data_IF_907539797566
#
_entry.id   IF_907539797566
#
_cell.length_a   1.000
_cell.length_b   1.000
_cell.length_c   1.000
_cell.angle_alpha   90.00
_cell.angle_beta   90.00
_cell.angle_gamma   90.00
#
_symmetry.space_group_name_H-M   'P 1'
#
loop_
_entity.id
_entity.type
_entity.pdbx_description
1 polymer ?
#
# COMPACT_ATOMS: atom_id res chain seq x y z
N UNK A 1 14.53 35.18 -7.25
CA UNK A 1 13.18 35.26 -7.38
C UNK A 1 12.86 34.30 -8.30
N UNK A 2 12.60 35.05 -9.77
CA UNK A 2 12.02 33.91 -10.83
C UNK A 2 12.62 32.80 -11.05
N UNK A 3 13.66 32.61 -10.52
CA UNK A 3 14.57 30.90 -11.03
C UNK A 3 14.06 30.02 -9.90
N UNK A 4 13.85 30.34 -8.47
CA UNK A 4 13.62 30.14 -7.19
C UNK A 4 12.14 29.46 -7.55
N UNK A 5 11.34 30.59 -7.90
CA UNK A 5 9.85 29.83 -8.16
C UNK A 5 9.95 28.62 -8.95
N UNK A 6 10.30 28.90 -10.47
CA UNK A 6 10.38 27.54 -11.44
C UNK A 6 11.03 26.54 -10.73
N UNK A 7 11.68 26.58 -9.77
CA UNK A 7 12.73 25.46 -9.26
C UNK A 7 12.15 24.85 -8.54
N UNK A 8 10.94 25.47 -7.27
CA UNK A 8 9.82 25.12 -6.69
C UNK A 8 8.94 24.35 -7.25
N UNK A 9 8.28 25.03 -7.85
CA UNK A 9 7.21 24.38 -9.17
C UNK A 9 7.67 23.04 -9.60
N UNK A 10 8.81 23.06 -10.21
CA UNK A 10 9.67 21.64 -11.07
C UNK A 10 9.37 20.46 -10.00
N UNK A 11 9.78 21.01 -8.94
CA UNK A 11 9.55 20.23 -7.45
C UNK A 11 8.79 19.38 -7.23
N UNK A 12 7.64 20.14 -6.52
CA UNK A 12 6.40 19.92 -6.88
C UNK A 12 5.36 18.99 -7.85
N UNK A 13 5.70 19.06 -9.18
CA UNK A 13 5.26 18.45 -10.34
C UNK A 13 6.15 17.17 -10.56
N UNK A 14 7.58 17.64 -9.85
CA UNK A 14 8.13 15.74 -9.98
C UNK A 14 7.54 15.00 -8.92
N UNK A 15 6.92 15.72 -7.59
CA UNK A 15 6.71 14.99 -6.37
C UNK A 15 5.16 14.38 -6.31
N UNK A 16 4.44 14.98 -7.50
CA UNK A 16 2.96 14.85 -7.58
C UNK A 16 3.21 13.68 -8.58
N UNK A 17 3.87 13.61 -9.68
CA UNK A 17 4.31 12.58 -10.71
C UNK A 17 4.68 11.37 -9.99
N UNK A 18 5.50 11.59 -9.10
CA UNK A 18 6.18 10.67 -7.93
C UNK A 18 5.09 9.17 -7.06
N UNK A 19 4.37 10.43 -6.91
CA UNK A 19 2.93 9.93 -6.06
C UNK A 19 1.81 8.75 -6.61
N UNK A 20 1.90 9.53 -7.89
CA UNK A 20 0.74 9.24 -8.88
C UNK A 20 1.30 8.06 -9.49
N UNK A 21 2.62 7.83 -9.79
CA UNK A 21 3.59 6.56 -9.95
C UNK A 21 3.02 5.57 -9.42
N UNK A 22 3.59 5.86 -8.04
CA UNK A 22 3.22 4.46 -7.00
C UNK A 22 1.80 4.35 -6.77
N UNK A 23 1.07 5.14 -6.99
CA UNK A 23 -0.47 5.06 -6.75
C UNK A 23 -0.72 3.86 -8.34
N UNK A 24 -0.28 3.86 -9.21
CA UNK A 24 -0.63 3.12 -10.31
C UNK A 24 -0.05 1.49 -10.02
N UNK A 25 1.08 2.08 -9.88
CA UNK A 25 1.66 0.35 -9.23
C UNK A 25 1.11 -0.30 -8.08
N UNK A 26 0.88 0.20 -7.54
CA UNK A 26 -0.02 -0.53 -5.78
C UNK A 26 -1.77 -0.90 -6.82
N UNK A 27 -2.43 0.19 -7.61
CA UNK A 27 -3.18 -0.44 -8.16
C UNK A 27 -3.35 -1.57 -8.75
N UNK A 28 -2.36 -1.77 -9.56
CA UNK A 28 -1.77 -3.37 -10.66
C UNK A 28 -1.18 -4.31 -9.49
N UNK A 29 -0.42 -3.89 -8.60
CA UNK A 29 -0.49 -5.33 -7.34
C UNK A 29 -1.81 -5.12 -6.60
N UNK A 30 -2.45 -4.67 -6.30
CA UNK A 30 -3.90 -5.14 -5.67
C UNK A 30 -4.99 -6.05 -6.62
N UNK A 31 -4.97 -5.48 -7.93
CA UNK A 31 -5.79 -6.48 -9.06
C UNK A 31 -5.27 -7.43 -8.81
N UNK A 32 -3.71 -7.73 -8.97
CA UNK A 32 -3.00 -9.05 -9.45
C UNK A 32 -3.81 -9.96 -8.16
N UNK A 33 -3.68 -9.45 -6.64
CA UNK A 33 -3.91 -10.33 -5.96
C UNK A 33 -5.17 -10.47 -5.50
N UNK A 34 -6.11 -9.23 -5.68
CA UNK A 34 -7.86 -9.33 -5.81
C UNK A 34 -8.34 -10.34 -6.57
N UNK A 35 -7.93 -9.92 -7.78
CA UNK A 35 -9.01 -10.50 -9.18
C UNK A 35 -7.89 -11.08 -10.12
N UNK A 36 -8.65 -12.37 -10.91
CA UNK A 36 -8.06 -13.64 -11.79
C UNK A 36 -7.16 -12.26 -13.13
N UNK A 37 -6.35 -12.21 -13.09
CA UNK A 37 -5.14 -11.36 -14.28
C UNK A 37 -6.12 -11.00 -15.35
N UNK A 38 -6.56 -10.31 -15.70
CA UNK A 38 -7.55 -9.82 -16.59
C UNK A 38 -6.75 -9.51 -18.07
N UNK A 39 -7.60 -9.94 -19.20
CA UNK A 39 -6.10 -10.02 -20.22
C UNK A 39 -5.94 -8.48 -20.82
N UNK A 40 -6.35 -7.79 -20.27
CA UNK A 40 -5.41 -6.22 -20.62
C UNK A 40 -4.45 -6.04 -19.63
N UNK A 41 -4.63 -6.75 -18.58
CA UNK A 41 -2.94 -6.42 -17.20
C UNK A 41 -1.84 -7.45 -17.62
N UNK A 42 -2.48 -8.61 -18.62
CA UNK A 42 -1.51 -9.40 -19.11
C UNK A 42 -1.03 -9.04 -20.68
N UNK A 43 -1.98 -8.12 -21.26
CA UNK A 43 -1.46 -7.59 -22.78
C UNK A 43 -0.04 -6.45 -21.87
N UNK A 44 -0.36 -5.24 -20.96
CA UNK A 44 -0.28 -4.08 -20.41
C UNK A 44 1.36 -4.79 -20.30
N UNK A 45 1.82 -5.97 -19.08
CA UNK A 45 3.18 -6.30 -19.05
C UNK A 45 3.77 -7.18 -20.13
N UNK A 46 3.31 -7.69 -20.95
CA UNK A 46 3.59 -8.49 -22.48
C UNK A 46 3.94 -7.46 -23.30
N UNK A 47 3.71 -5.85 -23.45
CA UNK A 47 3.89 -5.08 -24.53
C UNK A 47 4.78 -4.45 -24.11
N UNK A 48 5.28 -4.55 -22.90
CA UNK A 48 6.32 -4.20 -21.85
C UNK A 48 5.89 -2.53 -21.47
N UNK A 49 4.57 -1.78 -22.17
CA UNK A 49 4.26 -1.29 -21.49
C UNK A 49 3.99 -0.46 -19.85
N UNK A 50 4.07 -0.91 -19.02
CA UNK A 50 4.77 -1.20 -17.40
C UNK A 50 5.81 -1.05 -17.73
N UNK A 51 7.00 -1.57 -18.28
CA UNK A 51 7.98 -1.27 -18.09
C UNK A 51 8.86 0.09 -18.66
N UNK A 52 8.12 0.17 -19.93
CA UNK A 52 8.46 1.43 -20.23
C UNK A 52 7.96 2.55 -19.65
N UNK A 53 6.85 2.97 -18.74
CA UNK A 53 6.38 3.38 -18.08
C UNK A 53 7.13 3.57 -16.44
N UNK A 54 7.77 2.53 -16.02
CA UNK A 54 8.57 2.63 -14.92
C UNK A 54 10.14 3.18 -15.37
N UNK A 55 10.76 2.79 -16.64
CA UNK A 55 11.45 3.24 -17.08
C UNK A 55 11.77 5.07 -17.66
N UNK A 56 10.74 5.73 -18.23
CA UNK A 56 9.92 6.88 -18.32
C UNK A 56 10.25 7.70 -17.29
N UNK A 57 10.10 7.35 -15.72
CA UNK A 57 10.37 8.31 -14.74
C UNK A 57 11.78 7.80 -13.89
N UNK A 58 12.60 8.40 -13.36
CA UNK A 58 14.18 7.84 -12.62
C UNK A 58 13.81 7.61 -11.44
N UNK A 59 12.45 7.92 -10.70
CA UNK A 59 12.03 7.51 -9.80
C UNK A 59 11.34 6.31 -9.77
N UNK A 60 10.86 5.97 -10.55
CA UNK A 60 10.06 4.41 -10.77
C UNK A 60 10.99 3.68 -11.55
N UNK A 61 12.54 4.16 -11.69
CA UNK A 61 13.44 3.11 -12.60
C UNK A 61 13.39 2.16 -11.77
N UNK A 62 13.52 2.02 -10.41
CA UNK A 62 13.94 0.91 -9.34
C UNK A 62 13.37 -0.20 -9.81
N UNK A 63 12.05 -0.03 -10.12
CA UNK A 63 10.68 -1.12 -10.11
C UNK A 63 10.89 -1.58 -11.65
N UNK A 64 11.25 -1.11 -12.56
CA UNK A 64 11.54 -1.70 -13.71
C UNK A 64 12.13 -2.89 -14.27
N UNK A 65 13.66 -3.43 -13.21
CA UNK A 65 13.88 -4.18 -13.02
C UNK A 65 13.07 -5.67 -12.77
N UNK A 66 11.93 -5.45 -11.76
CA UNK A 66 10.93 -6.50 -11.20
C UNK A 66 10.00 -6.49 -12.17
N UNK A 67 9.54 -5.48 -13.39
CA UNK A 67 8.53 -5.64 -14.10
C UNK A 67 9.17 -5.94 -15.56
N UNK A 68 10.30 -6.13 -16.01
CA UNK A 68 11.10 -7.27 -16.77
C UNK A 68 11.27 -8.52 -16.36
N UNK A 69 11.37 -9.16 -15.11
CA UNK A 69 11.51 -10.26 -14.62
C UNK A 69 9.93 -11.08 -15.31
N UNK A 70 9.29 -10.34 -14.67
CA UNK A 70 7.88 -11.25 -14.61
C UNK A 70 6.98 -10.55 -16.51
N UNK A 71 7.94 -9.86 -17.02
CA UNK A 71 7.32 -10.00 -18.15
C UNK A 71 8.31 -10.98 -18.88
N UNK A 72 9.48 -11.32 -18.66
CA UNK A 72 9.91 -12.34 -19.13
C UNK A 72 9.35 -13.92 -18.50
N UNK A 73 8.76 -14.16 -17.82
CA UNK A 73 7.69 -15.23 -17.68
C UNK A 73 6.89 -15.62 -18.22
N UNK A 74 5.68 -14.27 -18.87
CA UNK A 74 4.57 -14.81 -19.70
C UNK A 74 5.04 -14.85 -21.31
N UNK A 75 4.58 -16.41 -21.33
CA UNK A 75 5.14 -16.78 -22.30
C UNK A 75 4.22 -16.56 -23.63
N UNK A 76 4.10 -15.80 -25.03
CA UNK A 76 3.29 -16.05 -25.93
C UNK A 76 2.02 -16.61 -25.95
N UNK A 77 1.98 -17.59 -25.52
CA UNK A 77 0.40 -18.54 -25.33
C UNK A 77 0.17 -18.51 -23.74
N UNK A 78 0.51 -17.79 -23.26
CA UNK A 78 -0.53 -17.43 -21.80
C UNK A 78 -2.00 -16.88 -21.83
N UNK A 79 -2.80 -18.61 -21.83
CA UNK A 79 -4.10 -18.30 -21.70
C UNK A 79 -4.73 -17.97 -20.98
N UNK A 80 -5.74 -16.91 -20.71
CA UNK A 80 -6.09 -16.49 -19.50
C UNK A 80 -6.47 -17.77 -18.60
N UNK A 81 -7.39 -18.59 -18.69
CA UNK A 81 -7.85 -19.79 -18.33
C UNK A 81 -6.65 -20.45 -17.46
N UNK A 82 -5.50 -20.88 -17.61
CA UNK A 82 -4.27 -21.52 -16.64
C UNK A 82 -3.93 -20.09 -16.05
N UNK A 83 -4.13 -19.26 -15.97
CA UNK A 83 -4.12 -18.09 -15.16
C UNK A 83 -4.53 -17.13 -13.59
N UNK A 84 -6.26 -18.15 -14.64
CA UNK A 84 -7.37 -18.00 -13.66
C UNK A 84 -7.25 -19.23 -12.91
N UNK A 85 -6.82 -20.18 -13.68
CA UNK A 85 -6.70 -21.51 -12.54
C UNK A 85 -5.83 -21.25 -11.44
N UNK A 86 -5.20 -20.97 -11.33
CA UNK A 86 -3.43 -20.72 -10.47
C UNK A 86 -3.86 -20.00 -9.88
N UNK A 87 -5.00 -18.79 -10.37
CA UNK A 87 -4.76 -17.93 -9.33
C UNK A 87 -6.41 -18.04 -8.27
N UNK A 88 -7.03 -18.88 -8.33
CA UNK A 88 -8.23 -19.82 -7.74
C UNK A 88 -7.63 -20.52 -6.74
N UNK A 89 -6.77 -21.17 -7.15
CA UNK A 89 -5.57 -22.14 -6.85
C UNK A 89 -5.28 -21.76 -5.65
N UNK A 90 -4.42 -20.56 -5.56
CA UNK A 90 -3.30 -19.82 -4.81
C UNK A 90 -4.40 -19.42 -4.01
N UNK A 91 -5.42 -18.18 -3.76
CA UNK A 91 -5.78 -17.45 -3.41
C UNK A 91 -7.73 -17.27 -3.29
N UNK A 92 -8.42 -18.23 -3.73
CA UNK A 92 -10.21 -18.26 -3.32
C UNK A 92 -10.44 -19.35 -3.18
N UNK A 93 -10.18 -20.55 -3.18
CA UNK A 93 -10.46 -22.25 -2.72
C UNK A 93 -9.88 -22.94 -1.88
N UNK A 94 -10.51 -23.22 -0.89
CA UNK A 94 -9.71 -23.97 0.43
C UNK A 94 -9.22 -25.25 -0.28
N UNK A 95 -8.28 -25.50 -1.46
CA UNK A 95 -7.50 -26.48 -1.86
C UNK A 95 -6.48 -26.49 -1.77
N UNK A 96 -5.79 -27.60 -2.63
CA UNK A 96 -4.74 -27.93 -2.34
C UNK A 96 -3.41 -26.75 -2.98
N UNK A 97 -2.56 -26.80 -1.58
CA UNK A 97 -1.80 -25.57 -2.24
C UNK A 97 -2.49 -23.57 -2.03
N UNK A 98 -3.40 -23.86 -1.42
CA UNK A 98 -4.38 -22.90 -1.34
C UNK A 98 -3.41 -21.51 -0.10
N UNK A 99 -3.55 -20.74 -0.39
CA UNK A 99 -2.60 -19.71 0.49
C UNK A 99 -3.52 -18.45 0.72
N UNK A 100 -3.73 -18.21 2.18
CA UNK A 100 -5.26 -17.44 2.37
C UNK A 100 -4.44 -16.33 2.54
N UNK A 101 -4.60 -14.89 1.60
CA UNK A 101 -4.18 -13.66 1.29
C UNK A 101 -4.62 -12.59 2.75
N UNK A 102 -4.43 -12.86 3.72
CA UNK A 102 -5.00 -12.32 4.73
C UNK A 102 -3.63 -11.55 6.04
N UNK A 103 -3.67 -10.99 6.62
CA UNK A 103 -2.78 -10.29 7.28
C UNK A 103 -2.49 -11.17 8.76
N UNK A 104 -3.87 -11.19 9.11
CA UNK A 104 -4.88 -12.24 10.53
C UNK A 104 -4.26 -13.31 10.03
N UNK A 105 -4.07 -14.27 9.42
CA UNK A 105 -3.74 -15.51 8.78
C UNK A 105 -2.39 -15.92 9.20
N UNK A 106 -1.67 -14.96 8.11
CA UNK A 106 0.17 -14.95 7.82
C UNK A 106 0.34 -14.59 9.14
N UNK A 107 -0.21 -13.26 9.67
CA UNK A 107 0.86 -13.03 10.79
C UNK A 107 1.47 -13.75 12.34
N UNK A 108 2.34 -14.36 12.55
CA UNK A 108 2.74 -15.67 13.45
C UNK A 108 2.64 -14.72 15.27
N UNK A 109 3.40 -12.81 14.45
CA UNK A 109 3.51 -12.44 16.00
C UNK A 109 3.91 -10.87 15.61
N UNK A 110 3.04 -10.29 16.34
CA UNK A 110 3.06 -9.24 15.99
C UNK A 110 3.62 -8.57 17.56
N UNK A 111 4.29 -7.12 17.18
CA UNK A 111 4.87 -6.43 18.56
C UNK A 111 3.28 -5.35 18.09
N UNK A 112 2.39 -5.12 19.16
CA UNK A 112 1.89 -4.57 19.60
C UNK A 112 1.93 -3.03 19.58
N UNK A 113 0.71 -2.67 17.98
CA UNK A 113 0.37 -1.20 17.65
C UNK A 113 0.53 -0.19 19.08
N UNK A 114 1.65 0.65 19.40
CA UNK A 114 1.24 1.27 21.21
C UNK A 114 0.19 2.20 20.65
N UNK A 115 -1.18 2.06 20.40
CA UNK A 115 -2.38 2.31 20.61
C UNK A 115 -2.06 4.26 20.04
N UNK A 116 -0.91 4.66 20.52
CA UNK A 116 -0.56 5.89 19.98
C UNK A 116 -0.59 6.05 18.46
N UNK A 117 -2.05 6.24 17.84
CA UNK A 117 -2.37 6.70 16.41
C UNK A 117 -2.33 7.86 16.65
N UNK A 118 -1.66 8.12 15.13
CA UNK A 118 -1.67 9.69 14.68
C UNK A 118 -1.22 10.88 15.68
N UNK A 119 -0.68 10.73 16.92
CA UNK A 119 -0.92 11.77 18.06
C UNK A 119 0.64 11.63 18.12
N UNK A 120 0.71 12.61 17.61
CA UNK A 120 2.30 13.19 18.06
C UNK A 120 2.97 13.70 16.80
N UNK A 121 2.17 14.81 16.60
CA UNK A 121 2.71 15.96 15.46
C UNK A 121 2.10 17.20 16.21
N UNK A 122 3.13 17.80 16.90
CA UNK A 122 2.82 19.19 17.64
C UNK A 122 1.48 19.98 17.35
N UNK A 123 1.01 20.13 18.57
CA UNK A 123 -0.67 21.02 18.23
C UNK A 123 -0.20 22.67 17.94
N UNK A 124 0.65 23.13 17.57
CA UNK A 124 0.98 24.34 16.83
C UNK A 124 0.69 24.36 15.18
N UNK A 125 -0.03 24.33 14.64
CA UNK A 125 -0.35 24.98 13.57
C UNK A 125 -1.52 24.93 13.04
N UNK A 126 -2.33 26.39 13.27
CA UNK A 126 -3.57 26.72 12.60
C UNK A 126 -3.83 26.55 11.39
N UNK A 127 -4.68 25.44 10.91
CA UNK A 127 -5.26 25.16 9.75
C UNK A 127 -7.28 26.25 9.73
N UNK A 128 -7.41 27.22 9.08
CA UNK A 128 -8.70 27.51 8.85
C UNK A 128 -8.71 26.66 7.30
N UNK A 129 -10.03 26.56 7.20
CA UNK A 129 -10.96 25.28 6.78
C UNK A 129 -11.27 24.92 5.67
N UNK A 130 -11.02 24.28 4.90
CA UNK A 130 -11.21 23.60 3.52
C UNK A 130 -11.63 22.07 3.30
N UNK A 131 -11.97 21.18 4.00
CA UNK A 131 -12.76 20.18 3.89
C UNK A 131 -13.46 19.60 5.12
N UNK A 132 -14.96 19.74 5.18
CA UNK A 132 -15.37 20.20 5.88
C UNK A 132 -16.19 18.85 6.59
N UNK A 133 -15.84 18.41 7.83
CA UNK A 133 -17.14 17.85 8.50
C UNK A 133 -17.69 18.14 9.72
N UNK A 134 -18.36 19.48 9.73
CA UNK A 134 -18.94 20.41 10.11
C UNK A 134 -20.53 19.24 10.33
N UNK A 135 -20.00 18.28 11.50
CA UNK A 135 -21.62 17.91 12.47
C UNK A 135 -21.09 16.77 13.36
N UNK A 136 -19.82 17.28 14.31
CA UNK A 136 -19.35 16.08 15.01
C UNK A 136 -20.61 15.78 16.91
N UNK A 137 -21.37 15.01 17.02
CA UNK A 137 -21.83 14.84 17.97
C UNK A 137 -20.63 14.04 19.02
N UNK A 138 -20.66 14.81 20.17
CA UNK A 138 -19.99 14.75 20.83
C UNK A 138 -20.34 13.15 21.62
N UNK A 139 -20.06 12.19 21.80
CA UNK A 139 -20.51 10.73 22.75
C UNK A 139 -18.95 10.45 23.54
N UNK A 140 -19.23 10.50 24.82
CA UNK A 140 -18.06 9.98 25.87
C UNK A 140 -17.76 8.65 25.43
N UNK A 141 -16.25 8.24 25.27
CA UNK A 141 -15.72 6.77 25.39
C UNK A 141 -15.99 5.96 27.23
N UNK A 142 -17.10 5.31 27.38
CA UNK A 142 -16.54 4.83 28.79
C UNK A 142 -15.15 3.97 28.84
N UNK A 143 -14.29 3.75 29.86
CA UNK A 143 -13.11 3.53 30.15
C UNK A 143 -12.81 1.90 30.06
N UNK A 144 -12.18 1.35 29.33
CA UNK A 144 -12.35 0.13 28.93
C UNK A 144 -11.88 -0.73 30.57
N UNK A 145 -12.71 -1.28 31.87
CA UNK A 145 -12.30 -1.72 33.21
C UNK A 145 -12.34 -3.34 32.33
N UNK A 146 -10.99 -3.78 31.88
CA UNK A 146 -11.16 -5.30 31.93
C UNK A 146 -10.54 -5.23 30.29
N UNK A 147 -9.12 -5.80 30.70
CA UNK A 147 -8.20 -6.28 29.70
C UNK A 147 -7.16 -7.64 31.16
N UNK A 148 -8.54 -8.93 30.65
CA UNK A 148 -8.57 -10.02 31.29
C UNK A 148 -7.46 -10.79 30.01
N UNK A 149 -6.86 -10.89 30.35
CA UNK A 149 -5.96 -12.32 29.92
C UNK A 149 -6.10 -12.62 28.06
N UNK A 150 -4.65 -12.46 27.33
CA UNK A 150 -3.83 -13.48 26.53
C UNK A 150 -4.04 -15.06 26.55
N UNK A 151 -4.94 -15.39 25.21
CA UNK A 151 -4.89 -16.47 24.91
C UNK A 151 -5.27 -16.19 23.50
N UNK A 152 -4.36 -17.07 23.10
CA UNK A 152 -3.42 -17.89 21.87
C UNK A 152 -4.52 -18.32 20.95
N UNK A 153 -5.49 -17.65 20.43
CA UNK A 153 -6.34 -18.27 19.46
C UNK A 153 -6.08 -18.41 18.06
N UNK A 154 -6.71 -19.13 17.24
CA UNK A 154 -6.40 -20.05 16.22
C UNK A 154 -6.26 -18.75 15.29
N UNK A 155 -5.91 -18.64 13.74
CA UNK A 155 -5.91 -17.51 12.76
C UNK A 155 -7.12 -17.08 12.44
N UNK A 156 -7.84 -16.00 12.90
CA UNK A 156 -8.80 -15.75 12.98
C UNK A 156 -8.87 -14.63 12.08
N UNK A 157 -9.96 -14.68 10.61
CA UNK A 157 -10.13 -13.51 9.82
C UNK A 157 -10.21 -12.16 10.12
N UNK A 158 -10.77 -11.96 11.26
CA UNK A 158 -11.39 -10.51 12.11
C UNK A 158 -10.03 -10.58 13.34
N UNK A 159 -9.02 -10.98 13.04
CA UNK A 159 -7.69 -10.46 14.27
C UNK A 159 -7.44 -9.15 14.12
N UNK A 160 -7.02 -8.91 15.28
CA UNK A 160 -6.02 -7.79 15.84
C UNK A 160 -6.00 -6.91 14.18
N UNK A 161 -4.61 -7.72 13.58
CA UNK A 161 -4.84 -6.76 12.09
C UNK A 161 -5.83 -6.02 11.45
N UNK A 162 -6.95 -7.01 11.41
CA UNK A 162 -8.16 -6.51 10.57
C UNK A 162 -8.63 -5.22 11.17
N UNK A 163 -9.06 -5.31 12.08
CA UNK A 163 -9.28 -4.12 13.54
C UNK A 163 -8.64 -2.80 13.21
N UNK A 164 -7.22 -2.88 13.59
CA UNK A 164 -6.19 -2.41 13.01
C UNK A 164 -6.01 -1.38 11.63
N UNK A 165 -6.27 -2.51 10.32
CA UNK A 165 -6.13 -1.71 9.32
C UNK A 165 -7.06 -1.38 9.05
N UNK A 166 -8.67 -1.68 9.59
CA UNK A 166 -10.08 -0.82 9.84
C UNK A 166 -9.77 0.60 9.94
N UNK A 167 -9.32 0.61 11.33
CA UNK A 167 -8.67 1.60 11.83
C UNK A 167 -7.64 2.73 11.26
N UNK A 168 -6.78 2.50 10.85
CA UNK A 168 -6.32 3.59 9.64
C UNK A 168 -7.06 3.38 8.27
N UNK A 169 -7.52 3.02 7.84
CA UNK A 169 -8.85 3.55 6.97
C UNK A 169 -9.50 4.34 6.97
N UNK A 170 -10.64 4.42 8.35
CA UNK A 170 -11.06 5.13 8.64
C UNK A 170 -9.80 6.80 9.22
N UNK A 171 -9.50 6.96 9.98
CA UNK A 171 -7.99 8.03 10.31
C UNK A 171 -7.56 8.53 9.03
N UNK A 172 -7.74 7.89 7.97
CA UNK A 172 -7.52 7.95 6.30
C UNK A 172 -8.52 8.94 6.32
N UNK A 173 -9.64 9.04 6.55
CA UNK A 173 -10.78 9.20 5.98
C UNK A 173 -11.66 8.52 4.43
N UNK A 174 -11.16 7.15 4.62
CA UNK A 174 -11.45 6.03 3.79
C UNK A 174 -12.70 5.25 4.37
N UNK A 175 -13.43 5.03 3.78
CA UNK A 175 -14.81 4.00 4.32
C UNK A 175 -14.64 3.29 3.66
N UNK A 176 -14.85 1.86 4.20
CA UNK A 176 -14.88 0.52 3.63
C UNK A 176 -16.56 0.08 3.38
N UNK A 177 -16.35 0.39 1.62
CA UNK A 177 -17.63 -0.04 0.77
C UNK A 177 -18.53 -1.61 1.63
N UNK A 178 -19.54 -1.31 2.22
CA UNK A 178 -20.09 -2.53 2.80
C UNK A 178 -20.38 -3.51 1.63
N UNK A 179 -20.00 -3.24 0.39
CA UNK A 179 -20.08 -4.38 -1.12
C UNK A 179 -19.04 -5.17 -0.89
N UNK A 180 -17.67 -4.77 -0.91
CA UNK A 180 -16.46 -5.26 -0.62
C UNK A 180 -16.85 -6.69 0.20
N UNK A 181 -16.53 -7.84 -0.44
CA UNK A 181 -16.56 -8.95 -0.22
C UNK A 181 -15.19 -9.55 0.43
N UNK A 182 -13.93 -9.01 0.37
CA UNK A 182 -12.82 -9.21 1.11
C UNK A 182 -13.05 -7.96 2.29
N UNK A 183 -11.86 -8.87 3.36
CA UNK A 183 -11.43 -8.20 4.59
C UNK A 183 -10.87 -7.14 4.87
N UNK A 184 -11.01 -6.55 5.68
CA UNK A 184 -9.56 -5.01 5.32
C UNK A 184 -8.11 -5.49 5.48
N UNK A 185 -8.05 -6.58 5.85
CA UNK A 185 -6.50 -7.26 5.82
C UNK A 185 -6.23 -8.32 4.96
N UNK A 186 -6.80 -7.92 4.09
CA UNK A 186 -6.73 -8.56 2.77
C UNK A 186 -5.42 -7.95 2.18
N UNK A 187 -4.62 -8.34 1.35
CA UNK A 187 -3.45 -8.31 0.65
C UNK A 187 -4.16 -6.90 -0.31
N UNK A 188 -4.72 -7.59 -1.09
CA UNK A 188 -5.38 -6.71 -2.13
C UNK A 188 -6.06 -5.60 -1.51
N UNK A 189 -6.74 -5.29 -0.26
CA UNK A 189 -7.35 -4.27 0.20
C UNK A 189 -6.16 -3.63 0.95
N UNK A 190 -5.26 -3.76 1.44
CA UNK A 190 -4.03 -2.90 2.22
C UNK A 190 -3.49 -2.31 1.17
N UNK A 191 -3.17 -3.12 -0.08
CA UNK A 191 -2.13 -2.57 -1.38
C UNK A 191 -3.17 -1.28 -1.98
N UNK A 192 -4.41 -1.66 -2.13
CA UNK A 192 -5.39 -0.62 -2.37
C UNK A 192 -5.40 0.65 -1.70
N UNK A 193 -5.48 0.01 -0.28
CA UNK A 193 -5.44 1.39 0.91
C UNK A 193 -3.89 2.31 0.31
N UNK A 194 -2.77 1.94 0.44
CA UNK A 194 -1.52 2.10 -0.31
C UNK A 194 -1.76 3.08 -1.77
N UNK A 195 -2.66 2.72 -2.28
CA UNK A 195 -2.71 3.52 -3.65
C UNK A 195 -3.17 4.84 -3.56
N UNK A 196 -4.66 4.66 -2.67
CA UNK A 196 -5.00 5.86 -1.80
C UNK A 196 -4.55 6.92 -1.57
N UNK A 197 -3.80 6.79 -0.37
CA UNK A 197 -2.49 7.13 0.38
C UNK A 197 -1.45 8.11 -0.77
N UNK A 198 -1.66 7.13 -1.87
CA UNK A 198 -0.31 7.88 -2.88
C UNK A 198 -1.08 8.94 -3.77
N UNK A 199 -2.41 8.58 -3.92
CA UNK A 199 -3.26 9.84 -4.54
C UNK A 199 -3.82 10.95 -3.64
N UNK A 200 -3.24 10.77 -2.36
CA UNK A 200 -3.45 11.82 -1.82
C UNK A 200 -2.70 12.60 -1.18
N UNK A 201 -1.61 11.72 -1.29
CA UNK A 201 -0.17 13.08 -1.32
C UNK A 201 0.34 13.65 -2.61
N UNK A 202 -0.35 12.86 -4.10
CA UNK A 202 -0.32 13.28 -5.35
C UNK A 202 -1.38 15.08 -5.37
N UNK A 203 -2.41 14.65 -4.66
CA UNK A 203 -3.38 16.18 -4.53
C UNK A 203 -2.30 16.90 -3.65
N UNK A 204 -1.99 16.83 -2.38
CA UNK A 204 -1.43 17.61 -1.42
C UNK A 204 0.06 18.49 -2.39
N UNK A 205 0.01 17.73 -3.06
CA UNK A 205 1.46 18.02 -3.90
C UNK A 205 1.22 19.55 -5.72
N UNK A 206 -0.18 18.59 -5.52
CA UNK A 206 -0.84 19.55 -7.13
C UNK A 206 -1.51 20.76 -5.94
N UNK A 207 -1.74 20.63 -4.77
CA UNK A 207 -2.35 22.15 -4.34
C UNK A 207 -1.55 22.54 -3.48
N UNK A 208 -0.07 22.57 -3.76
CA UNK A 208 1.19 22.95 -2.80
C UNK A 208 0.92 23.20 -1.10
N UNK A 209 0.30 22.33 -0.78
CA UNK A 209 0.36 21.58 0.50
C UNK A 209 1.44 21.17 1.06
N UNK A 210 2.38 21.27 1.20
CA UNK A 210 3.75 20.90 1.93
C UNK A 210 3.05 19.89 3.23
N UNK A 211 2.44 20.50 3.52
CA UNK A 211 2.03 19.82 5.75
C UNK A 211 1.37 18.37 5.27
N UNK A 212 0.13 18.38 3.98
CA UNK A 212 -0.87 17.09 4.08
C UNK A 212 -0.10 16.36 3.11
N UNK A 213 1.14 16.93 2.16
CA UNK A 213 1.45 16.04 1.74
C UNK A 213 2.71 15.07 2.87
N UNK A 214 3.55 15.48 3.61
CA UNK A 214 4.12 15.45 4.96
C UNK A 214 3.57 14.10 5.90
N UNK A 215 1.90 14.32 5.55
CA UNK A 215 1.26 13.62 6.61
C UNK A 215 0.52 12.20 5.80
N UNK A 216 0.54 12.42 4.84
CA UNK A 216 0.51 11.42 3.60
C UNK A 216 1.33 10.31 3.35
N UNK A 217 2.40 10.71 3.48
CA UNK A 217 4.09 10.18 3.56
C UNK A 217 4.16 9.34 4.92
N UNK A 218 3.93 10.34 5.94
CA UNK A 218 4.10 9.58 7.38
C UNK A 218 3.29 8.60 7.05
N UNK A 219 2.10 8.79 6.95
CA UNK A 219 0.52 7.16 6.87
C UNK A 219 1.18 6.24 6.34
N UNK A 220 1.38 6.96 4.82
CA UNK A 220 2.48 5.69 4.18
C UNK A 220 3.49 4.70 4.56
N UNK A 221 4.50 5.47 5.30
CA UNK A 221 5.32 4.72 5.59
C UNK A 221 4.77 3.75 6.72
N UNK A 222 4.09 4.33 7.71
CA UNK A 222 3.69 3.83 8.77
C UNK A 222 2.59 2.37 8.72
N UNK A 223 1.73 2.62 7.84
CA UNK A 223 1.37 1.55 7.52
C UNK A 223 1.82 0.59 6.58
N UNK A 224 3.28 0.83 5.76
CA UNK A 224 4.02 -0.07 4.88
C UNK A 224 4.70 -0.66 5.98
N UNK A 225 5.05 0.05 7.06
CA UNK A 225 6.28 -1.37 8.10
C UNK A 225 5.03 -1.86 8.84
N UNK A 226 4.05 -1.48 9.25
CA UNK A 226 3.70 -2.09 10.14
C UNK A 226 2.33 -3.23 10.12
N UNK A 227 2.25 -3.26 8.70
CA UNK A 227 1.04 -3.94 7.98
C UNK A 227 1.99 -4.88 6.78
N UNK A 228 2.23 -4.10 5.63
CA UNK A 228 2.43 -4.87 4.64
C UNK A 228 4.24 -5.47 4.84
N UNK A 229 4.72 -5.21 5.14
CA UNK A 229 6.48 -5.33 5.86
C UNK A 229 6.01 -6.53 6.53
N UNK A 230 5.27 -6.35 7.95
CA UNK A 230 5.37 -7.56 8.13
C UNK A 230 4.83 -8.55 7.99
N UNK A 231 4.28 -9.16 6.93
CA UNK A 231 3.41 -10.27 6.86
C UNK A 231 3.67 -10.78 5.01
N UNK A 232 3.82 -9.55 4.20
CA UNK A 232 3.75 -9.68 3.32
C UNK A 232 5.34 -10.23 2.07
N UNK A 233 6.38 -9.66 2.87
CA UNK A 233 7.85 -10.57 2.10
C UNK A 233 7.85 -12.21 2.68
N UNK A 234 7.11 -12.53 3.82
CA UNK A 234 7.15 -13.57 4.14
C UNK A 234 5.74 -14.46 3.39
N UNK A 235 5.28 -13.81 3.20
CA UNK A 235 3.69 -14.74 2.56
C UNK A 235 4.39 -14.63 0.54
N UNK A 236 4.86 -13.81 0.21
CA UNK A 236 5.28 -13.93 -0.81
C UNK A 236 6.21 -14.79 -1.28
N UNK A 237 7.01 -15.23 0.08
CA UNK A 237 7.91 -16.84 -0.28
C UNK A 237 7.04 -17.89 -0.24
N UNK A 238 5.86 -18.16 0.41
CA UNK A 238 5.11 -19.29 0.51
C UNK A 238 4.44 -19.14 -0.65
N UNK A 239 3.99 -18.16 -1.96
CA UNK A 239 3.40 -17.86 -3.20
C UNK A 239 4.41 -18.49 -4.00
N UNK A 240 5.94 -18.00 -3.99
CA UNK A 240 6.95 -18.44 -4.71
C UNK A 240 7.10 -20.01 -4.57
N UNK A 241 7.48 -20.34 -3.10
CA UNK A 241 7.36 -21.93 -3.41
C UNK A 241 6.23 -22.60 -3.54
N UNK A 242 4.63 -22.42 -3.77
CA UNK A 242 3.74 -22.88 -4.25
C UNK A 242 3.13 -22.95 -5.55
N UNK A 243 4.16 -21.79 -6.02
CA UNK A 243 3.56 -21.56 -7.74
C UNK A 243 3.65 -22.50 -8.65
N UNK A 244 2.63 -23.28 -9.54
CA UNK A 244 2.78 -23.80 -10.56
C UNK A 244 3.09 -23.29 -11.93
N UNK A 245 2.95 -21.95 -11.75
CA UNK A 245 2.77 -21.01 -13.14
C UNK A 245 3.91 -20.01 -12.67
N UNK A 246 5.00 -19.90 -14.01
CA UNK A 246 6.18 -18.64 -13.58
C UNK A 246 5.56 -17.57 -13.51
N UNK A 247 4.43 -16.67 -13.37
CA UNK A 247 4.06 -15.95 -13.76
C UNK A 247 3.45 -15.72 -11.68
N UNK A 248 3.33 -16.22 -10.97
CA UNK A 248 3.09 -16.21 -9.89
C UNK A 248 4.17 -15.98 -8.82
N UNK A 249 4.94 -16.62 -8.92
CA UNK A 249 6.52 -16.70 -8.59
C UNK A 249 7.13 -15.34 -8.82
N UNK A 250 6.93 -14.80 -9.97
CA UNK A 250 7.36 -13.37 -10.78
C UNK A 250 6.37 -12.43 -9.83
N UNK A 251 5.45 -12.42 -9.62
CA UNK A 251 4.30 -11.37 -8.59
C UNK A 251 4.90 -11.50 -7.45
N UNK A 252 4.87 -12.30 -6.88
CA UNK A 252 5.37 -12.42 -5.26
C UNK A 252 6.64 -11.69 -5.60
N UNK A 253 7.87 -12.32 -5.95
CA UNK A 253 9.02 -11.64 -6.21
C UNK A 253 8.93 -9.94 -6.24
N UNK A 254 7.97 -9.94 -7.42
CA UNK A 254 8.35 -8.08 -7.64
C UNK A 254 7.32 -7.89 -6.51
N UNK A 255 6.56 -8.03 -6.14
CA UNK A 255 5.91 -7.23 -4.92
C UNK A 255 6.56 -7.05 -3.62
N UNK A 256 7.42 -8.32 -3.44
CA UNK A 256 8.63 -8.32 -2.00
C UNK A 256 9.75 -6.98 -2.36
N UNK A 257 10.38 -6.98 -3.31
CA UNK A 257 11.10 -6.13 -3.73
C UNK A 257 10.85 -4.72 -4.19
N UNK A 258 9.76 -5.04 -4.34
CA UNK A 258 8.55 -3.59 -4.67
C UNK A 258 8.45 -2.72 -3.22
N UNK A 259 8.44 -3.48 -2.57
CA UNK A 259 7.81 -2.66 -0.92
C UNK A 259 9.21 -2.31 0.10
N UNK A 260 9.49 -3.25 -0.38
CA UNK A 260 11.42 -3.25 0.32
C UNK A 260 12.08 -1.82 -0.62
N UNK A 261 12.14 -1.70 -1.94
CA UNK A 261 12.19 -0.44 -2.27
C UNK A 261 11.43 1.16 -2.01
N UNK A 262 10.25 0.58 -1.87
CA UNK A 262 9.01 1.51 -1.18
C UNK A 262 9.56 2.54 0.07
N UNK A 263 9.71 0.94 0.95
CA UNK A 263 10.40 1.77 2.64
C UNK A 263 11.61 2.57 1.99
N UNK A 264 12.58 1.96 1.71
CA UNK A 264 14.03 3.18 1.79
C UNK A 264 13.46 4.44 0.96
N UNK A 265 12.83 4.14 0.02
CA UNK A 265 12.13 5.62 -1.06
C UNK A 265 11.19 6.37 0.35
N UNK A 266 10.82 5.59 1.51
CA UNK A 266 9.51 7.19 1.80
C UNK A 266 10.90 7.34 3.16
N UNK A 267 11.61 6.56 3.67
CA UNK A 267 12.30 6.97 4.72
C UNK A 267 13.26 8.21 4.28
N UNK A 268 13.63 8.20 2.89
CA UNK A 268 14.43 9.61 2.37
C UNK A 268 13.71 10.47 1.98
N UNK A 269 12.44 10.33 1.56
CA UNK A 269 11.13 11.15 1.51
C UNK A 269 10.73 12.22 2.92
N UNK A 270 10.73 11.22 3.51
CA UNK A 270 10.43 11.23 5.02
C UNK A 270 11.59 12.44 5.20
N UNK A 271 12.92 12.03 5.36
CA UNK A 271 14.47 12.72 5.53
C UNK A 271 14.17 14.19 5.03
N UNK A 272 14.00 14.01 3.83
CA UNK A 272 13.94 15.51 3.24
C UNK A 272 12.87 16.42 3.45
N UNK A 273 11.79 15.93 4.08
CA UNK A 273 10.48 16.63 4.52
C UNK A 273 11.28 17.26 6.15
N UNK A 274 11.51 16.57 6.47
CA UNK A 274 12.01 17.15 7.67
C UNK A 274 13.41 17.96 7.50
N UNK A 275 13.94 17.55 6.97
CA UNK A 275 14.86 19.12 6.53
C UNK A 275 14.16 20.10 6.05
N UNK A 276 13.01 20.55 5.62
CA UNK A 276 12.51 21.57 4.94
C UNK A 276 11.89 22.33 5.55
N UNK A 277 11.11 21.45 6.61
CA UNK A 277 10.48 22.21 8.15
C UNK A 277 11.65 22.75 9.17
N UNK A 278 12.18 22.18 9.15
CA UNK A 278 13.42 22.84 10.31
C UNK A 278 14.45 24.16 9.69
N UNK A 279 14.36 23.98 8.68
CA UNK A 279 15.36 25.55 8.36
C UNK A 279 14.49 27.05 8.67
N UNK A 280 13.70 27.22 8.89
CA UNK A 280 12.73 28.51 9.82
C UNK A 280 12.64 28.80 10.85
N UNK A 281 13.54 28.28 11.47
CA UNK A 281 13.57 29.00 12.94
C UNK A 281 14.70 30.32 13.82
#
# INVERSE_FOLDING_TARGET
MQQESESGLAMFCERRMYAASRATFYSFLSGAFGDRPSSRLVRLIRDGTMVSFAEAYPCSRKYAKHLRRIANCIDAHVLQEPLAIEHTRLFVGPGEGYLPPYESVQARTRVPFPGAGYETVGADVSVSPGWGAGNWPSRTYPEPAGYATYAQTAPSLWGDAALDAQRCYAEAGFETSAAVEALPDHISTELDFMRLLCLAEAQAWQDATSSAASHALHRQRTFLNHHLLAWVPGYCCLVEGQARHPFFAALAALTSGFLYEEADLLNQLHGESLATTGGNA
#
